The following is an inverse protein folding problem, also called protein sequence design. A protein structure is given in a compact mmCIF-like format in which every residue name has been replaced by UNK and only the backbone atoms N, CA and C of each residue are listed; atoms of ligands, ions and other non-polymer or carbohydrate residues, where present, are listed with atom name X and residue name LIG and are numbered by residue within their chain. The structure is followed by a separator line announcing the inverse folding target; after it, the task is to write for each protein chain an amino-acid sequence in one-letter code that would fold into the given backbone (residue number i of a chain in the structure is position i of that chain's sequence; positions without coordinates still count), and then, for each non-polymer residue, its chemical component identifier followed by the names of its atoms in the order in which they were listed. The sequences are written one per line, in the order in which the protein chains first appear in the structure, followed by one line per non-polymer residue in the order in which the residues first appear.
data_IF_909624217763
#
_entry.id   IF_909624217763
#
_cell.length_a   1.000
_cell.length_b   1.000
_cell.length_c   1.000
_cell.angle_alpha   90.00
_cell.angle_beta   90.00
_cell.angle_gamma   90.00
#
_symmetry.space_group_name_H-M   'P 1'
#
loop_
_entity.id
_entity.type
_entity.pdbx_description
1 polymer ?
#
# COMPACT_ATOMS: atom_id res chain seq x y z
N UNK A 1 12.77 23.65 21.93
CA UNK A 1 13.88 22.17 21.41
C UNK A 1 14.43 22.83 20.17
N UNK A 2 15.36 24.07 19.65
CA UNK A 2 15.10 24.39 18.86
C UNK A 2 16.92 23.93 17.82
N UNK A 3 15.96 22.86 16.65
CA UNK A 3 17.35 22.21 15.63
C UNK A 3 17.91 22.51 14.69
N UNK A 4 18.44 23.73 15.23
CA UNK A 4 19.26 24.59 13.93
C UNK A 4 21.00 24.11 13.66
N UNK A 5 20.52 22.80 13.29
CA UNK A 5 22.09 22.37 13.09
C UNK A 5 22.45 22.93 11.97
N UNK A 6 23.83 23.30 12.03
CA UNK A 6 24.54 24.20 10.97
C UNK A 6 24.61 23.72 9.80
N UNK A 7 24.40 24.47 8.30
CA UNK A 7 23.94 23.97 7.36
C UNK A 7 24.66 23.38 6.17
N UNK A 8 25.72 23.16 6.94
CA UNK A 8 26.72 21.99 6.27
C UNK A 8 26.66 20.62 6.65
N UNK A 9 26.12 20.86 8.06
CA UNK A 9 25.77 19.41 8.52
C UNK A 9 24.65 19.23 8.01
N UNK A 10 23.46 19.86 7.61
CA UNK A 10 22.05 19.60 7.46
C UNK A 10 22.38 19.04 5.40
N UNK A 11 23.16 19.42 5.24
CA UNK A 11 23.57 19.09 3.78
C UNK A 11 24.35 17.60 3.91
N UNK A 12 25.04 17.46 4.91
CA UNK A 12 26.18 16.62 4.92
C UNK A 12 25.22 15.13 5.12
N UNK A 13 24.17 15.44 6.00
CA UNK A 13 23.06 14.20 6.25
C UNK A 13 22.42 14.42 5.33
N UNK A 14 21.56 15.10 4.14
CA UNK A 14 20.53 15.12 3.73
C UNK A 14 21.29 14.15 2.18
N UNK A 15 22.52 14.51 2.07
CA UNK A 15 23.51 13.42 1.21
C UNK A 15 23.79 12.49 1.50
N UNK A 16 23.99 12.03 2.87
CA UNK A 16 24.55 10.29 3.52
C UNK A 16 22.74 9.77 3.40
N UNK A 17 21.94 10.57 3.82
CA UNK A 17 20.78 10.30 3.61
C UNK A 17 20.46 9.32 1.87
N UNK A 18 20.79 10.54 1.33
CA UNK A 18 20.21 9.58 -0.25
C UNK A 18 21.56 8.72 -0.63
N UNK A 19 22.26 8.63 -0.48
CA UNK A 19 23.45 7.75 -0.54
C UNK A 19 23.31 6.43 -0.24
N UNK A 20 22.78 6.43 1.12
CA UNK A 20 22.18 5.84 1.83
C UNK A 20 21.04 4.80 1.05
N UNK A 21 19.99 5.55 0.84
CA UNK A 21 18.87 5.13 0.43
C UNK A 21 19.16 4.47 -1.20
N UNK A 22 19.85 5.51 -1.47
CA UNK A 22 20.53 4.70 -3.27
C UNK A 22 21.22 3.62 -3.03
N UNK A 23 22.47 3.39 -2.51
CA UNK A 23 22.73 1.95 -2.18
C UNK A 23 21.64 0.93 -1.91
N UNK A 24 20.63 1.14 -1.10
CA UNK A 24 19.64 -0.01 -0.58
C UNK A 24 19.38 -0.26 -2.10
N UNK A 25 18.89 0.72 -2.67
CA UNK A 25 17.78 0.27 -3.80
C UNK A 25 19.21 0.01 -4.90
N UNK A 26 19.90 0.42 -4.99
CA UNK A 26 20.93 -0.50 -5.59
C UNK A 26 21.30 -1.88 -5.38
N UNK A 27 21.16 -2.45 -4.55
CA UNK A 27 21.56 -3.83 -3.69
C UNK A 27 20.16 -4.55 -4.15
N UNK A 28 19.01 -3.98 -3.77
CA UNK A 28 17.49 -4.81 -3.76
C UNK A 28 17.26 -4.87 -5.35
N UNK A 29 17.77 -4.00 -6.32
CA UNK A 29 17.54 -4.08 -7.71
C UNK A 29 18.46 -5.04 -8.63
N UNK A 30 19.45 -5.57 -7.47
CA UNK A 30 20.04 -6.68 -8.21
C UNK A 30 19.64 -8.20 -7.91
N UNK A 31 18.60 -8.13 -6.93
CA UNK A 31 18.23 -9.24 -6.51
C UNK A 31 17.05 -10.02 -6.91
N UNK A 32 16.12 -8.86 -7.93
CA UNK A 32 15.00 -10.01 -8.84
C UNK A 32 15.16 -9.28 -10.10
N UNK A 33 14.49 -10.07 -10.99
CA UNK A 33 14.24 -9.54 -11.94
C UNK A 33 12.77 -9.44 -12.42
N UNK A 34 12.45 -8.52 -12.21
CA UNK A 34 10.76 -7.62 -12.44
C UNK A 34 10.84 -6.51 -13.04
N UNK A 35 9.64 -6.52 -13.88
CA UNK A 35 8.83 -5.57 -14.82
C UNK A 35 9.50 -4.41 -14.19
N UNK A 36 10.07 -3.39 -15.04
CA UNK A 36 10.04 -1.64 -14.71
C UNK A 36 8.22 -1.40 -14.28
N UNK A 37 7.41 -2.00 -15.13
CA UNK A 37 5.96 -1.96 -14.83
C UNK A 37 5.12 -2.29 -13.54
N UNK A 38 5.78 -3.06 -13.42
CA UNK A 38 5.43 -4.18 -11.48
C UNK A 38 5.76 -3.51 -10.51
N UNK A 39 7.03 -2.87 -10.78
CA UNK A 39 8.14 -1.58 -9.28
C UNK A 39 7.17 -0.80 -9.50
N UNK A 40 7.60 0.26 -10.73
CA UNK A 40 6.86 1.31 -10.37
C UNK A 40 5.34 1.63 -10.13
N UNK A 41 4.55 0.57 -10.42
CA UNK A 41 3.34 0.10 -9.99
C UNK A 41 3.24 0.03 -8.62
N UNK A 42 4.05 -0.83 -8.14
CA UNK A 42 3.92 -1.35 -6.75
C UNK A 42 3.97 0.40 -6.06
N UNK A 43 5.36 0.71 -6.09
CA UNK A 43 5.85 1.89 -5.48
C UNK A 43 4.89 2.94 -5.30
N UNK A 44 3.80 3.57 -6.35
CA UNK A 44 3.02 4.56 -6.93
C UNK A 44 1.87 4.48 -6.04
N UNK A 45 1.73 2.85 -6.45
CA UNK A 45 0.28 1.76 -5.50
C UNK A 45 0.13 2.43 -3.91
N UNK A 46 1.49 2.33 -3.36
CA UNK A 46 2.03 2.33 -2.03
C UNK A 46 2.07 3.62 -1.66
N UNK A 47 2.48 4.82 -2.62
CA UNK A 47 2.57 5.98 -1.83
C UNK A 47 1.13 6.66 -2.06
N UNK A 48 0.28 6.33 -3.41
CA UNK A 48 -1.20 6.97 -3.87
C UNK A 48 -2.30 6.28 -2.30
N UNK A 49 -1.95 5.22 -1.52
CA UNK A 49 -2.80 4.30 -0.92
C UNK A 49 -2.29 5.46 0.68
N UNK A 50 -1.06 5.81 0.93
CA UNK A 50 -0.67 6.85 2.04
C UNK A 50 -0.61 8.10 1.87
N UNK A 51 -1.09 8.80 0.77
CA UNK A 51 -1.16 9.99 0.56
C UNK A 51 -2.07 10.82 -0.29
N UNK A 52 -2.44 10.01 -1.27
CA UNK A 52 -3.71 10.67 -1.86
C UNK A 52 -5.11 11.09 -1.35
N UNK A 53 -5.80 9.72 -0.40
CA UNK A 53 -6.79 10.56 0.03
C UNK A 53 -6.70 11.41 1.22
N UNK A 54 -5.56 11.58 2.17
CA UNK A 54 -5.53 12.93 2.79
C UNK A 54 -5.31 14.18 2.01
N UNK A 55 -4.44 14.34 1.11
CA UNK A 55 -4.06 15.20 0.24
C UNK A 55 -5.35 16.17 -0.69
N UNK A 56 -6.33 14.98 -1.38
CA UNK A 56 -7.55 15.22 -1.70
C UNK A 56 -8.51 15.80 -0.59
N UNK A 57 -8.63 14.94 0.06
CA UNK A 57 -9.49 15.48 1.26
C UNK A 57 -9.07 16.80 2.16
N UNK A 58 -7.48 16.93 2.38
CA UNK A 58 -7.64 18.50 2.90
C UNK A 58 -7.22 19.31 2.41
N UNK A 59 -7.51 19.96 0.80
CA UNK A 59 -8.05 20.50 0.06
C UNK A 59 -9.28 21.18 -0.10
N UNK A 60 -10.01 19.88 -0.32
CA UNK A 60 -11.55 20.13 -1.02
C UNK A 60 -12.54 19.63 0.03
N UNK A 61 -12.00 19.23 1.41
CA UNK A 61 -13.39 19.18 2.34
C UNK A 61 -12.89 19.42 3.37
N UNK A 62 -13.42 21.06 4.03
CA UNK A 62 -13.04 21.65 5.20
C UNK A 62 -13.07 20.35 6.59
N UNK A 63 -14.19 19.68 6.78
CA UNK A 63 -14.02 18.82 7.87
C UNK A 63 -13.05 17.99 7.79
N UNK A 64 -11.99 17.33 6.78
CA UNK A 64 -10.83 16.83 6.93
C UNK A 64 -10.22 17.34 8.24
N UNK A 65 -9.66 16.74 9.39
CA UNK A 65 -8.87 16.79 10.38
C UNK A 65 -7.65 15.48 10.29
N UNK A 66 -6.92 16.04 10.93
CA UNK A 66 -5.06 15.86 11.35
C UNK A 66 -5.52 13.89 12.05
N UNK A 67 -6.81 13.18 12.57
CA UNK A 67 -6.61 12.50 13.40
C UNK A 67 -7.33 11.29 11.96
N UNK A 68 -8.55 11.44 11.34
CA UNK A 68 -8.90 11.47 10.07
C UNK A 68 -8.11 10.99 9.13
N UNK A 69 -6.97 11.87 8.68
CA UNK A 69 -6.36 11.99 7.93
C UNK A 69 -5.20 10.43 7.94
N UNK A 70 -4.72 10.80 9.82
CA UNK A 70 -3.81 9.45 9.72
C UNK A 70 -4.09 8.33 9.78
N UNK A 71 -6.03 8.12 10.12
CA UNK A 71 -6.30 7.05 10.15
C UNK A 71 -6.72 5.92 8.68
N UNK A 72 -7.05 7.36 7.97
CA UNK A 72 -7.13 6.69 6.15
C UNK A 72 -5.78 6.45 6.02
N UNK A 73 -4.88 6.81 6.35
CA UNK A 73 -3.18 6.84 5.83
C UNK A 73 -2.93 5.19 6.11
N UNK A 74 -2.84 5.10 7.50
CA UNK A 74 -3.25 3.88 7.78
C UNK A 74 -4.14 2.42 7.16
N UNK A 75 -4.83 2.62 6.94
CA UNK A 75 -6.07 1.94 6.38
C UNK A 75 -5.59 2.07 4.98
N UNK A 76 -5.27 2.77 4.44
CA UNK A 76 -4.67 2.82 3.31
C UNK A 76 -3.67 1.72 2.53
N UNK A 77 -2.27 2.28 3.11
CA UNK A 77 -1.42 1.13 3.44
C UNK A 77 -1.57 -0.25 4.21
N UNK A 78 -2.84 -0.43 5.06
CA UNK A 78 -3.03 -1.74 4.94
C UNK A 78 -3.62 -2.35 4.34
N UNK A 79 -4.23 -1.72 3.50
CA UNK A 79 -5.09 -2.39 2.09
C UNK A 79 -4.54 -3.11 1.29
N UNK A 80 -3.12 -1.93 1.33
CA UNK A 80 -2.24 -2.06 0.07
C UNK A 80 -1.25 -3.01 0.20
N UNK A 81 -0.89 -3.12 1.49
CA UNK A 81 0.63 -4.10 1.61
C UNK A 81 -0.60 -5.43 1.86
N UNK A 82 -2.04 -5.52 2.62
CA UNK A 82 -2.16 -6.88 2.87
C UNK A 82 -2.64 -7.36 1.06
N UNK A 83 -3.15 -6.24 0.21
CA UNK A 83 -3.53 -7.30 -1.53
C UNK A 83 -1.94 -7.67 -1.88
N UNK A 84 -0.40 -6.82 -1.58
CA UNK A 84 0.78 -7.16 -1.73
C UNK A 84 0.99 -7.91 -1.32
N UNK A 85 0.79 -8.38 0.13
CA UNK A 85 1.76 -9.82 0.85
C UNK A 85 0.52 -11.10 0.99
N UNK A 86 -0.65 -10.95 1.43
CA UNK A 86 -1.42 -11.78 1.04
C UNK A 86 -1.16 -13.39 0.81
N UNK A 87 -1.17 -12.71 -1.12
CA UNK A 87 -0.69 -13.98 -1.71
C UNK A 87 0.68 -14.80 -1.88
N UNK A 88 1.22 -13.58 -1.38
CA UNK A 88 2.76 -14.47 -0.55
C UNK A 88 2.85 -15.38 0.61
N UNK A 89 2.28 -14.91 2.08
CA UNK A 89 2.24 -15.75 3.04
C UNK A 89 1.10 -16.01 3.38
N UNK A 90 0.21 -15.71 3.05
CA UNK A 90 -1.44 -16.96 3.28
C UNK A 90 -2.07 -17.30 1.89
N UNK A 91 -1.09 -17.51 1.13
CA UNK A 91 -2.08 -18.02 -0.70
C UNK A 91 -2.79 -18.76 0.10
N UNK A 92 -3.82 -19.46 0.15
CA UNK A 92 -4.42 -20.40 0.03
C UNK A 92 -5.78 -19.86 1.15
N UNK A 93 -5.44 -18.92 2.33
CA UNK A 93 -6.77 -18.54 3.03
C UNK A 93 -7.03 -17.29 1.87
N UNK A 94 -6.14 -16.83 1.26
CA UNK A 94 -6.46 -15.17 0.66
C UNK A 94 -7.75 -16.10 -0.54
N UNK A 95 -6.98 -17.17 -1.69
CA UNK A 95 -7.70 -17.26 -2.16
C UNK A 95 -9.03 -17.72 -2.21
N UNK A 96 -9.38 -18.64 -1.18
CA UNK A 96 -10.00 -19.37 -0.17
C UNK A 96 -11.50 -18.28 -0.19
N UNK A 97 -10.91 -17.14 0.95
CA UNK A 97 -11.78 -15.55 0.89
C UNK A 97 -12.17 -14.70 -0.06
N UNK A 98 -11.61 -14.89 -1.01
CA UNK A 98 -11.32 -13.72 -2.69
C UNK A 98 -11.55 -14.47 -3.56
N UNK A 99 -12.34 -15.88 -3.48
CA UNK A 99 -12.38 -16.94 -4.96
C UNK A 99 -13.51 -16.11 -6.00
N UNK A 100 -14.42 -15.92 -5.14
CA UNK A 100 -15.20 -15.11 -5.76
C UNK A 100 -15.04 -13.92 -6.60
N UNK A 101 -14.16 -13.34 -6.84
CA UNK A 101 -13.06 -11.61 -7.37
C UNK A 101 -12.66 -12.68 -8.12
N UNK A 102 -11.81 -13.87 -8.14
CA UNK A 102 -10.98 -14.12 -9.04
C UNK A 102 -11.16 -14.16 -10.55
N UNK A 103 -10.62 -14.03 -11.34
CA UNK A 103 -10.81 -14.54 -12.65
C UNK A 103 -10.18 -15.62 -13.39
N UNK A 104 -9.89 -16.32 -12.59
CA UNK A 104 -9.27 -18.36 -12.54
C UNK A 104 -10.08 -18.85 -13.42
N UNK A 105 -9.68 -19.33 -14.17
CA UNK A 105 -10.14 -19.95 -15.34
C UNK A 105 -10.34 -21.09 -14.68
N UNK A 106 -11.02 -22.40 -14.92
CA UNK A 106 -11.59 -23.69 -14.38
C UNK A 106 -10.47 -24.47 -14.47
N UNK A 107 -9.79 -24.81 -15.10
CA UNK A 107 -8.14 -25.47 -14.75
C UNK A 107 -7.15 -24.95 -13.92
N UNK A 108 -7.04 -23.14 -13.96
CA UNK A 108 -6.35 -22.68 -12.52
C UNK A 108 -6.75 -23.08 -11.40
N UNK A 109 -8.02 -23.18 -11.33
CA UNK A 109 -9.11 -23.39 -10.10
C UNK A 109 -8.71 -25.11 -9.76
N UNK A 110 -8.80 -25.89 -10.59
CA UNK A 110 -8.21 -27.47 -10.60
C UNK A 110 -6.65 -27.43 -10.04
N UNK A 111 -5.22 -26.84 -10.47
CA UNK A 111 -4.39 -26.62 -10.34
C UNK A 111 -4.57 -26.26 -8.28
N UNK A 112 -5.12 -24.85 -8.22
CA UNK A 112 -5.37 -24.38 -7.20
C UNK A 112 -6.03 -25.43 -6.04
N UNK A 113 -7.07 -26.54 -6.44
CA UNK A 113 -7.39 -27.52 -5.45
C UNK A 113 -6.82 -28.91 -5.35
N UNK A 114 -5.68 -29.33 -6.33
CA UNK A 114 -4.76 -30.41 -6.10
C UNK A 114 -3.59 -29.43 -5.08
N UNK A 115 -2.88 -28.41 -5.23
CA UNK A 115 -1.97 -27.57 -4.37
C UNK A 115 -2.44 -27.36 -3.03
N UNK A 116 -3.90 -26.93 -2.70
CA UNK A 116 -4.60 -27.20 -1.16
C UNK A 116 -4.09 -28.38 -0.31
N UNK A 117 -4.96 -29.78 -1.35
CA UNK A 117 -4.72 -30.69 -0.49
C UNK A 117 -3.18 -31.33 -0.17
N UNK A 118 -2.27 -31.01 -0.53
CA UNK A 118 -0.96 -31.50 -0.70
C UNK A 118 -0.29 -30.48 0.21
N UNK A 119 -1.17 -29.20 0.89
CA UNK A 119 -0.50 -27.90 1.35
C UNK A 119 -1.05 -28.47 2.45
N UNK A 120 -2.08 -29.23 2.72
CA UNK A 120 -2.42 -29.37 4.08
C UNK A 120 -2.77 -30.74 4.90
N UNK A 121 -1.91 -31.48 3.88
CA UNK A 121 -0.85 -32.85 4.41
C UNK A 121 -0.08 -32.60 5.63
N UNK A 122 0.24 -33.17 6.77
CA UNK A 122 1.41 -33.00 7.92
C UNK A 122 2.33 -33.22 7.61
N UNK A 123 3.01 -33.74 6.37
CA UNK A 123 4.09 -33.45 5.94
C UNK A 123 5.02 -32.15 5.74
N UNK A 124 5.90 -31.64 6.41
CA UNK A 124 6.44 -30.43 6.34
C UNK A 124 7.34 -30.28 4.60
N UNK A 125 8.16 -31.44 3.69
CA UNK A 125 8.34 -31.87 2.61
C UNK A 125 7.34 -31.84 1.67
N UNK A 126 6.09 -32.31 1.61
CA UNK A 126 4.89 -32.07 1.04
C UNK A 126 4.49 -30.14 0.66
N UNK A 127 4.46 -29.80 2.16
CA UNK A 127 3.59 -28.36 2.23
C UNK A 127 5.10 -27.32 1.44
N UNK A 128 6.07 -27.30 1.81
CA UNK A 128 7.16 -26.69 0.84
C UNK A 128 7.27 -26.46 -0.91
N UNK A 129 7.01 -27.92 -1.03
CA UNK A 129 6.53 -28.72 -2.84
C UNK A 129 4.90 -27.54 -3.37
N UNK A 130 4.03 -27.83 -2.27
CA UNK A 130 3.05 -26.93 -2.11
C UNK A 130 3.15 -25.48 -2.65
N UNK A 131 4.30 -24.89 -1.73
CA UNK A 131 4.66 -23.45 -1.36
C UNK A 131 5.02 -22.98 -3.04
N UNK A 132 6.08 -23.91 -3.56
CA UNK A 132 6.94 -23.79 -4.30
C UNK A 132 6.05 -23.33 -5.42
N UNK A 133 5.08 -24.64 -6.03
CA UNK A 133 4.32 -24.89 -6.97
C UNK A 133 2.98 -23.64 -7.07
N UNK A 134 2.77 -23.51 -5.89
CA UNK A 134 1.68 -22.57 -5.71
C UNK A 134 2.67 -21.15 -6.17
N UNK A 135 3.87 -20.67 -5.81
CA UNK A 135 4.68 -19.28 -6.44
C UNK A 135 4.72 -19.10 -8.14
N UNK A 136 4.98 -20.57 -8.38
CA UNK A 136 4.97 -20.67 -9.75
C UNK A 136 3.73 -20.40 -10.86
N UNK A 137 2.10 -21.20 -10.42
CA UNK A 137 0.87 -21.63 -11.10
C UNK A 137 -0.20 -20.67 -10.18
N UNK A 138 -0.33 -20.19 -9.32
CA UNK A 138 -1.36 -19.83 -8.76
C UNK A 138 -0.99 -18.51 -7.99
N UNK A 139 -0.01 -17.91 -7.71
CA UNK A 139 0.23 -16.20 -7.59
C UNK A 139 -0.37 -15.43 -8.65
N UNK A 140 -0.82 -16.20 -9.69
CA UNK A 140 -1.31 -15.49 -11.16
C UNK A 140 -2.92 -15.16 -10.91
N UNK A 141 -3.72 -16.14 -10.05
CA UNK A 141 -5.00 -16.46 -9.89
C UNK A 141 -5.17 -15.97 -8.59
N UNK A 142 -4.37 -15.46 -7.48
CA UNK A 142 -4.37 -14.54 -5.88
C UNK A 142 -4.97 -13.18 -6.50
N UNK A 143 -5.98 -12.69 -7.30
CA UNK A 143 -5.45 -11.33 -7.85
C UNK A 143 -7.51 -11.26 -7.86
N UNK A 144 -8.04 -9.68 -7.91
CA UNK A 144 -9.20 -9.46 -7.62
C UNK A 144 -9.55 -8.55 -9.08
N UNK A 145 -10.25 -9.72 -9.73
CA UNK A 145 -10.85 -9.47 -11.02
C UNK A 145 -9.49 -8.86 -12.25
N UNK A 146 -8.31 -10.00 -11.88
CA UNK A 146 -7.41 -10.01 -12.84
C UNK A 146 -6.17 -8.61 -12.68
N UNK A 147 -6.67 -8.30 -11.72
CA UNK A 147 -5.82 -7.05 -11.50
C UNK A 147 -4.70 -7.03 -10.67
N UNK A 148 -3.51 -7.03 -11.20
CA UNK A 148 -1.97 -7.27 -10.42
C UNK A 148 -1.86 -6.56 -9.21
N UNK A 149 -1.30 -7.18 -8.41
CA UNK A 149 -1.02 -6.81 -6.94
C UNK A 149 0.43 -5.51 -7.15
N UNK A 150 0.91 -5.15 -8.24
CA UNK A 150 1.11 -4.20 -8.53
C UNK A 150 0.95 -2.75 -8.77
N UNK A 151 -0.78 -3.21 -8.43
CA UNK A 151 -2.33 -1.88 -9.24
C UNK A 151 -2.75 -2.26 -7.82
N UNK A 152 -2.35 -2.50 -6.35
CA UNK A 152 -3.29 -2.50 -5.17
C UNK A 152 -3.72 -0.86 -4.94
N UNK A 153 -3.22 -0.19 -5.52
CA UNK A 153 -4.35 1.40 -5.06
C UNK A 153 -5.25 1.42 -5.60
N UNK A 154 -5.60 0.39 -6.58
CA UNK A 154 -7.21 0.90 -6.73
C UNK A 154 -8.58 0.13 -5.83
N UNK A 155 -7.98 -0.51 -4.82
CA UNK A 155 -8.64 -1.07 -3.67
C UNK A 155 -8.52 -0.17 -2.78
N UNK A 156 -7.03 0.13 -2.33
CA UNK A 156 -6.46 1.01 -1.32
C UNK A 156 -6.91 2.33 -1.00
N UNK A 157 -7.03 2.94 -2.15
CA UNK A 157 -7.14 4.78 -2.23
C UNK A 157 -8.61 4.61 -2.30
N UNK A 158 -9.59 4.03 -2.16
CA UNK A 158 -10.90 4.13 -2.29
C UNK A 158 -11.14 3.96 -0.66
N UNK A 159 -10.69 2.66 -0.14
CA UNK A 159 -10.48 2.58 1.33
C UNK A 159 -10.35 3.24 2.28
N UNK A 160 -8.83 4.35 2.11
CA UNK A 160 -8.28 5.20 2.45
C UNK A 160 -9.03 6.31 3.07
N UNK A 161 -10.22 6.66 1.68
CA UNK A 161 -10.88 7.75 1.47
C UNK A 161 -12.39 7.53 2.43
N UNK A 162 -12.42 6.09 2.27
CA UNK A 162 -13.83 6.01 3.41
C UNK A 162 -13.17 6.02 4.75
N UNK A 163 -12.11 5.27 4.95
CA UNK A 163 -11.71 5.74 6.56
C UNK A 163 -11.42 6.89 6.89
N UNK A 164 -10.83 7.78 5.76
CA UNK A 164 -10.68 9.48 6.65
C UNK A 164 -11.68 9.94 6.87
N UNK A 165 -13.29 10.03 5.43
CA UNK A 165 -14.31 10.16 6.12
C UNK A 165 -15.03 10.05 7.25
N UNK A 166 -15.35 8.42 7.41
CA UNK A 166 -15.64 8.18 8.16
C UNK A 166 -15.36 8.37 9.73
N UNK A 167 -13.27 8.61 10.15
CA UNK A 167 -12.98 8.56 11.21
C UNK A 167 -12.99 10.25 11.30
N UNK A 168 -13.04 11.08 10.13
CA UNK A 168 -13.44 12.66 10.31
C UNK A 168 -14.37 13.06 10.84
N UNK A 169 -15.85 12.02 10.27
CA UNK A 169 -17.09 12.22 10.85
C UNK A 169 -17.46 11.84 12.18
N UNK A 170 -16.80 11.10 12.96
CA UNK A 170 -16.45 10.84 14.05
C UNK A 170 -15.81 11.50 15.19
N UNK A 171 -14.34 11.89 14.78
CA UNK A 171 -13.71 12.76 15.46
C UNK A 171 -14.38 14.07 15.46
N UNK A 172 -13.37 15.15 16.76
CA UNK A 172 -13.73 16.88 16.20
C UNK A 172 -13.43 17.56 15.03
N UNK A 173 -14.47 18.01 14.59
CA UNK A 173 -13.81 19.26 13.31
C UNK A 173 -12.79 19.76 13.99
N UNK A 174 -11.72 20.25 12.85
CA UNK A 174 -10.81 21.14 12.89
C UNK A 174 -11.10 22.33 13.64
N UNK A 175 -10.24 22.96 14.42
CA UNK A 175 -10.63 24.32 15.52
C UNK A 175 -10.67 25.76 14.65
N UNK A 176 -11.37 26.74 14.74
CA UNK A 176 -11.78 27.92 14.48
C UNK A 176 -10.17 28.73 13.71
N UNK A 177 -9.36 28.87 14.65
CA UNK A 177 -8.22 29.00 14.60
C UNK A 177 -7.26 28.58 13.09
N UNK A 178 -7.34 27.49 13.58
CA UNK A 178 -6.96 26.97 12.39
C UNK A 178 -7.37 26.40 10.90
N UNK A 179 -9.14 26.53 11.19
CA UNK A 179 -9.35 26.92 9.80
C UNK A 179 -9.03 28.92 9.02
N UNK A 180 -8.80 29.67 10.41
CA UNK A 180 -8.84 31.07 9.60
C UNK A 180 -7.04 31.05 9.16
N UNK A 181 -6.08 29.96 9.65
CA UNK A 181 -5.26 30.09 9.35
C UNK A 181 -5.07 29.74 7.92
N UNK A 182 -5.56 28.53 7.71
CA UNK A 182 -5.84 27.98 6.27
C UNK A 182 -6.03 29.03 5.20
N UNK A 183 -6.88 29.89 5.77
CA UNK A 183 -7.96 30.90 4.62
C UNK A 183 -6.54 31.95 4.59
N UNK A 184 -6.11 32.54 5.49
CA UNK A 184 -5.35 33.41 5.28
C UNK A 184 -4.12 32.97 4.32
N UNK A 185 -3.54 31.81 4.38
CA UNK A 185 -2.40 30.82 3.59
C UNK A 185 -3.20 30.96 2.14
N UNK A 186 -4.25 30.86 2.02
CA UNK A 186 -5.12 30.87 0.73
C UNK A 186 -5.04 32.23 -0.51
N UNK A 187 -4.80 33.01 0.47
CA UNK A 187 -5.50 34.21 -0.15
C UNK A 187 -3.74 34.92 -0.89
N UNK A 188 -4.15 35.31 -2.02
CA UNK A 188 -3.27 35.93 -2.91
C UNK A 188 -2.22 37.58 -2.08
N UNK A 189 -0.97 37.33 -1.51
CA UNK A 189 -0.04 38.34 -1.25
C UNK A 189 -0.68 39.45 -2.08
N UNK A 190 -0.92 40.75 -1.72
CA UNK A 190 -1.39 41.94 -3.00
C UNK A 190 -0.18 42.40 -3.22
N UNK A 191 -0.19 42.53 -4.55
CA UNK A 191 1.02 43.30 -5.56
C UNK A 191 1.75 44.57 -5.18
#
# INVERSE_FOLDING_TARGET
MHLTAPTERRLLAARAAVVLVAGVAAIAALAVPQTMLAMTGAAFSLAASAFLPALVLGIWWKRANGEGALAGMIAGIGVCLYYMLAPRYIPFAFYETSSFLSNATEEQAASYTALRQSYYLTDPGAREAALAAWEETARGIANWWGISRAFAAIFAVPSGFLVTIGASLFTAAPSADMQSFVEDLGKPTPP
#
